data_IF_173486899809
#
_entry.id   IF_173486899809
#
_cell.length_a   1.000
_cell.length_b   1.000
_cell.length_c   1.000
_cell.angle_alpha   90.00
_cell.angle_beta   90.00
_cell.angle_gamma   90.00
#
_symmetry.space_group_name_H-M   'P 1'
#
loop_
_entity.id
_entity.type
_entity.pdbx_description
1 polymer ?
#
# COMPACT_ATOMS: atom_id res chain seq x y z
N UNK A 1 12.58 -1.30 -12.44
CA UNK A 1 11.27 -1.81 -11.81
C UNK A 1 10.90 -0.33 -11.97
N UNK A 2 9.24 -0.33 -11.97
CA UNK A 2 8.30 0.76 -11.88
C UNK A 2 8.23 1.51 -10.64
N UNK A 3 7.73 2.99 -10.11
CA UNK A 3 7.67 3.11 -9.26
C UNK A 3 6.23 2.65 -8.21
N UNK A 4 5.41 2.45 -9.55
CA UNK A 4 4.25 1.67 -8.92
C UNK A 4 4.45 0.00 -8.19
N UNK A 5 5.50 -0.83 -8.66
CA UNK A 5 5.95 -1.92 -8.44
C UNK A 5 6.59 -1.51 -6.81
N UNK A 6 7.29 -0.52 -7.16
CA UNK A 6 8.23 -0.38 -5.61
C UNK A 6 7.39 0.00 -4.26
N UNK A 7 6.36 0.76 -4.70
CA UNK A 7 5.26 1.37 -3.87
C UNK A 7 4.37 0.05 -3.40
N UNK A 8 3.89 -0.91 -3.92
CA UNK A 8 3.28 -1.75 -3.96
C UNK A 8 3.91 -3.21 -3.31
N UNK A 9 4.92 -3.08 -3.67
CA UNK A 9 5.85 -3.69 -2.46
C UNK A 9 5.87 -3.61 -1.20
N UNK A 10 6.01 -2.04 -1.00
CA UNK A 10 6.33 -1.55 0.64
C UNK A 10 5.11 -1.96 1.18
N UNK A 11 4.00 -1.30 0.04
CA UNK A 11 2.55 -1.59 1.13
C UNK A 11 2.24 -2.96 1.74
N UNK A 12 2.92 -3.86 0.53
CA UNK A 12 2.84 -5.74 0.46
C UNK A 12 3.44 -5.56 2.16
N UNK A 13 4.96 -5.61 2.41
CA UNK A 13 5.74 -5.75 3.37
C UNK A 13 4.70 -5.41 4.12
N UNK A 14 4.78 -4.08 4.63
CA UNK A 14 4.38 -3.40 5.87
C UNK A 14 2.84 -4.10 6.57
N UNK A 15 2.12 -4.40 5.04
CA UNK A 15 1.19 -5.21 5.79
C UNK A 15 1.23 -6.74 6.10
N UNK A 16 2.11 -7.09 5.37
CA UNK A 16 2.28 -8.32 6.29
C UNK A 16 3.00 -8.16 7.10
N UNK A 17 4.04 -7.64 7.44
CA UNK A 17 4.70 -7.21 8.78
C UNK A 17 3.34 -7.42 10.20
N UNK A 18 2.31 -6.54 9.81
CA UNK A 18 1.28 -6.69 10.81
C UNK A 18 0.36 -7.68 10.61
N UNK A 19 0.53 -9.32 9.97
CA UNK A 19 0.14 -10.44 9.87
C UNK A 19 -1.21 -10.11 9.20
N UNK A 20 -1.59 -9.18 8.39
CA UNK A 20 -3.05 -8.78 8.02
C UNK A 20 -3.27 -9.21 6.91
N UNK A 21 -4.38 -9.71 6.16
CA UNK A 21 -4.66 -10.06 4.57
C UNK A 21 -4.85 -8.93 4.07
N UNK A 22 -5.42 -9.32 2.70
CA UNK A 22 -5.62 -7.72 2.12
C UNK A 22 -7.05 -7.25 2.58
N UNK A 23 -8.14 -8.42 3.29
CA UNK A 23 -9.57 -7.93 3.67
C UNK A 23 -8.99 -6.84 4.55
N UNK A 24 -8.30 -7.00 5.39
CA UNK A 24 -7.90 -6.62 6.70
C UNK A 24 -7.64 -4.86 6.53
N UNK A 25 -6.50 -5.11 5.03
CA UNK A 25 -6.13 -3.45 5.28
C UNK A 25 -7.20 -3.02 4.00
N UNK A 26 -7.78 -3.87 3.75
CA UNK A 26 -9.24 -2.98 3.20
C UNK A 26 -10.37 -2.26 3.62
N UNK A 27 -9.86 -3.02 5.28
CA UNK A 27 -11.51 -2.51 6.24
C UNK A 27 -10.87 -1.42 6.79
N UNK A 28 -9.27 -1.30 7.25
CA UNK A 28 -8.72 -0.35 8.08
C UNK A 28 -8.03 0.65 6.94
N UNK A 29 -8.17 0.71 6.18
CA UNK A 29 -7.94 1.83 4.63
C UNK A 29 -9.05 2.44 4.04
N UNK A 30 -10.91 1.77 3.99
CA UNK A 30 -11.84 1.90 3.66
C UNK A 30 -11.43 1.40 2.06
N UNK A 31 -10.33 0.85 1.65
CA UNK A 31 -10.52 1.20 0.06
C UNK A 31 -10.48 -0.51 -0.09
N UNK A 32 -11.46 -0.82 -1.24
CA UNK A 32 -11.54 -2.16 -1.67
C UNK A 32 -10.32 -2.86 -1.95
N UNK A 33 -10.94 -4.36 -1.20
CA UNK A 33 -9.56 -5.63 -1.54
C UNK A 33 -9.28 -5.54 -3.04
N UNK A 34 -9.88 -5.40 -3.94
CA UNK A 34 -8.60 -5.75 -5.44
C UNK A 34 -8.60 -4.49 -5.66
N UNK A 35 -8.77 -3.09 -4.92
CA UNK A 35 -7.86 -1.80 -5.39
C UNK A 35 -6.66 -2.03 -4.54
N UNK A 36 -6.31 -2.39 -3.46
CA UNK A 36 -5.47 -3.12 -2.81
C UNK A 36 -4.54 -3.95 -3.44
N UNK A 37 -5.11 -4.97 -3.98
CA UNK A 37 -4.50 -6.25 -4.53
C UNK A 37 -4.36 -5.43 -5.96
N UNK A 38 -4.95 -4.28 -6.63
CA UNK A 38 -4.27 -4.00 -8.22
C UNK A 38 -2.90 -3.09 -7.30
N UNK A 39 -2.69 -2.46 -6.21
CA UNK A 39 -1.69 -1.75 -5.81
C UNK A 39 -0.62 -2.17 -5.59
N UNK A 40 -0.71 -3.77 -4.72
CA UNK A 40 0.37 -4.36 -4.53
C UNK A 40 0.55 -5.42 -5.57
N UNK A 41 0.44 -5.41 -6.86
CA UNK A 41 0.57 -5.86 -7.87
C UNK A 41 1.25 -4.96 -8.81
N UNK A 42 1.43 -3.54 -8.80
CA UNK A 42 1.96 -2.53 -9.10
C UNK A 42 1.21 -1.82 -10.55
N UNK A 43 -0.27 -2.37 -10.24
CA UNK A 43 -1.11 -2.51 -11.96
C UNK A 43 -1.76 -1.24 -11.60
N UNK A 44 -1.56 -0.02 -10.45
CA UNK A 44 -2.48 0.76 -10.42
C UNK A 44 -1.65 1.79 -9.64
N UNK A 45 -2.47 3.08 -9.80
CA UNK A 45 -1.47 4.35 -10.05
C UNK A 45 -2.24 5.43 -9.03
N UNK A 46 -2.27 4.94 -7.44
CA UNK A 46 -2.66 5.34 -6.51
C UNK A 46 -2.93 6.98 -6.85
N UNK A 47 -3.74 7.64 -6.32
CA UNK A 47 -3.33 9.36 -5.80
C UNK A 47 -2.55 9.53 -4.47
N UNK A 48 -2.23 10.78 -4.19
CA UNK A 48 -1.91 11.22 -3.21
C UNK A 48 -2.50 10.83 -1.57
N UNK A 49 -3.98 10.96 -2.25
CA UNK A 49 -4.73 11.03 -0.66
C UNK A 49 -5.18 9.29 -0.23
N UNK A 50 -4.88 8.70 -1.41
CA UNK A 50 -4.94 7.25 -1.24
C UNK A 50 -3.70 6.68 -0.78
N UNK A 51 -2.93 6.99 -0.78
CA UNK A 51 -1.30 6.92 -0.48
C UNK A 51 -1.39 7.09 1.12
N UNK A 52 -1.47 8.08 1.03
CA UNK A 52 -2.07 8.62 2.84
C UNK A 52 -2.87 7.84 3.74
N UNK A 53 -4.25 7.22 2.96
CA UNK A 53 -4.98 6.43 3.77
C UNK A 53 -4.21 4.94 4.05
N UNK A 54 -3.19 4.51 3.19
CA UNK A 54 -2.64 3.26 3.20
C UNK A 54 -2.18 3.17 4.35
N UNK A 55 -0.94 4.85 3.91
CA UNK A 55 0.21 4.87 5.09
C UNK A 55 -0.26 5.29 6.98
N UNK A 56 -1.60 5.81 6.84
CA UNK A 56 -2.47 6.03 7.90
C UNK A 56 -3.05 4.66 8.41
N UNK A 57 -3.42 3.75 7.50
CA UNK A 57 -4.02 2.15 7.91
C UNK A 57 -2.92 1.40 8.49
N UNK A 58 -1.69 1.54 7.76
CA UNK A 58 -0.43 0.77 8.06
C UNK A 58 0.38 1.46 9.22
N UNK A 59 0.09 2.40 10.12
CA UNK A 59 0.54 3.22 11.43
C UNK A 59 1.86 3.57 10.86
N UNK A 60 2.56 3.92 9.39
CA UNK A 60 3.57 3.96 8.93
C UNK A 60 3.81 5.77 8.72
N UNK A 61 5.05 5.93 8.51
CA UNK A 61 5.64 7.05 7.86
C UNK A 61 5.23 7.22 6.10
N UNK A 62 4.44 8.10 5.32
CA UNK A 62 4.35 8.07 4.06
C UNK A 62 5.59 7.95 3.18
N UNK A 63 6.69 8.35 3.82
CA UNK A 63 7.70 8.17 3.21
C UNK A 63 8.50 6.50 2.74
N UNK A 64 8.08 5.81 3.97
CA UNK A 64 8.18 4.31 4.04
C UNK A 64 7.90 3.92 2.82
N UNK A 65 6.81 4.35 2.44
CA UNK A 65 5.48 3.60 1.40
C UNK A 65 6.89 3.80 -0.23
N UNK A 66 8.13 4.51 -0.19
CA UNK A 66 8.76 4.54 -1.60
C UNK A 66 10.03 4.59 -0.94
N UNK A 67 10.61 3.93 0.34
CA UNK A 67 12.08 3.13 0.42
C UNK A 67 12.27 2.53 -0.81
N UNK A 68 13.42 2.69 -1.36
CA UNK A 68 13.95 2.16 -2.87
C UNK A 68 13.87 3.15 -3.87
N UNK A 69 13.15 4.06 -3.85
CA UNK A 69 12.63 4.98 -4.90
C UNK A 69 14.00 5.87 -5.35
N UNK A 70 14.00 6.26 -6.81
CA UNK A 70 15.80 6.77 -7.42
C UNK A 70 14.60 8.00 -7.52
#
# INVERSE_FOLDING_TARGET
MNIQCVFGANVRHFREAKGWSQDQLSEMSGLHRTYISGIERGVRNPTVKIVHEIAVALEIKVGQLFEGVI
#
